data_IF_977878299147
#
_entry.id   IF_977878299147
#
_cell.length_a   1.000
_cell.length_b   1.000
_cell.length_c   1.000
_cell.angle_alpha   90.00
_cell.angle_beta   90.00
_cell.angle_gamma   90.00
#
_symmetry.space_group_name_H-M   'P 1'
#
loop_
_entity.id
_entity.type
_entity.pdbx_description
1 polymer ?
#
# COMPACT_ATOMS: atom_id res chain seq x y z
N UNK A 1 46.83 39.53 3.26
CA UNK A 1 46.36 40.26 2.14
C UNK A 1 44.97 39.35 2.39
N UNK A 2 44.16 40.27 2.55
CA UNK A 2 43.24 41.15 1.25
C UNK A 2 42.59 39.96 0.54
N UNK A 3 41.77 39.86 0.17
CA UNK A 3 40.16 40.83 0.00
C UNK A 3 39.34 40.41 -1.14
N UNK A 4 38.31 41.05 -1.16
CA UNK A 4 36.74 41.12 -1.83
C UNK A 4 36.20 40.52 -1.68
N UNK A 5 34.51 40.73 -1.40
CA UNK A 5 33.64 41.82 -1.30
C UNK A 5 32.97 41.31 -2.72
N UNK A 6 31.46 41.78 -2.46
CA UNK A 6 30.58 42.37 -2.04
C UNK A 6 29.37 41.84 -2.31
N UNK A 7 28.07 42.89 -1.60
CA UNK A 7 26.49 42.88 -1.79
C UNK A 7 26.05 41.85 -0.69
N UNK A 8 25.60 42.45 0.20
CA UNK A 8 25.00 43.33 0.38
C UNK A 8 23.29 43.17 -0.09
N UNK A 9 22.14 42.90 0.65
CA UNK A 9 21.37 42.67 0.33
C UNK A 9 20.13 42.39 1.23
N UNK A 10 19.56 43.29 1.90
CA UNK A 10 18.31 42.93 2.70
C UNK A 10 17.76 42.58 4.02
N UNK A 11 18.67 43.29 4.88
CA UNK A 11 18.50 42.88 6.21
C UNK A 11 17.34 44.01 5.96
N UNK A 12 16.08 44.63 6.63
CA UNK A 12 15.24 45.15 7.06
C UNK A 12 13.46 44.74 6.94
N UNK A 13 12.78 44.44 8.03
CA UNK A 13 11.57 44.43 8.11
C UNK A 13 11.05 43.22 8.48
N UNK A 14 11.62 42.56 9.17
CA UNK A 14 11.20 41.07 10.13
C UNK A 14 11.57 41.53 11.61
N UNK A 15 10.69 42.93 12.39
CA UNK A 15 10.65 43.36 13.90
C UNK A 15 9.59 42.65 14.35
N UNK A 16 8.86 41.59 13.43
CA UNK A 16 7.32 41.09 14.16
C UNK A 16 6.93 39.90 13.34
N UNK A 17 7.31 39.07 13.27
CA UNK A 17 7.09 38.04 12.55
C UNK A 17 7.15 36.91 14.21
N UNK A 18 6.05 37.40 14.85
CA UNK A 18 5.73 36.19 15.58
C UNK A 18 6.39 34.53 15.12
N UNK A 19 7.25 34.18 16.43
CA UNK A 19 8.21 32.73 16.35
C UNK A 19 7.03 31.57 15.54
N UNK A 20 7.91 31.05 13.87
CA UNK A 20 6.98 30.70 13.67
C UNK A 20 7.34 28.79 14.06
N UNK A 21 6.22 28.29 14.51
CA UNK A 21 6.85 27.05 15.06
C UNK A 21 7.52 26.56 13.51
N UNK A 22 8.70 26.03 13.76
CA UNK A 22 9.85 25.05 12.53
C UNK A 22 8.25 24.58 12.22
N UNK A 23 8.17 24.35 11.14
CA UNK A 23 7.31 23.24 10.27
C UNK A 23 8.03 22.04 9.90
N UNK A 24 6.86 21.27 11.16
CA UNK A 24 6.89 19.76 11.46
C UNK A 24 8.20 19.04 10.51
N UNK A 25 8.91 18.58 11.39
CA UNK A 25 9.42 17.08 10.77
C UNK A 25 9.40 16.96 9.62
N UNK A 26 9.78 16.70 8.62
CA UNK A 26 8.89 15.90 7.11
C UNK A 26 8.67 14.67 7.85
N UNK A 27 7.81 13.83 7.88
CA UNK A 27 7.40 12.59 8.01
C UNK A 27 8.19 11.61 7.79
N UNK A 28 8.66 10.75 8.87
CA UNK A 28 9.41 9.92 8.61
C UNK A 28 9.20 8.74 7.79
N UNK A 29 9.44 8.24 6.64
CA UNK A 29 9.47 7.00 5.54
C UNK A 29 9.19 6.10 6.35
N UNK A 30 7.75 5.51 6.43
CA UNK A 30 6.94 4.32 7.04
C UNK A 30 7.78 3.37 6.52
N UNK A 31 8.51 2.81 7.48
CA UNK A 31 9.77 1.35 6.77
C UNK A 31 8.35 0.16 6.62
N UNK A 32 8.73 -0.03 5.39
CA UNK A 32 7.59 -1.82 5.35
C UNK A 32 8.33 -2.52 5.61
N UNK A 33 7.67 -3.77 6.59
CA UNK A 33 8.02 -4.68 7.39
C UNK A 33 8.56 -5.29 6.26
N UNK A 34 9.24 -6.41 6.54
CA UNK A 34 10.09 -6.99 5.88
C UNK A 34 9.20 -8.07 5.20
N UNK A 35 8.36 -8.70 5.74
CA UNK A 35 6.97 -10.30 4.97
C UNK A 35 6.50 -8.97 4.05
N UNK A 36 6.24 -7.51 3.83
CA UNK A 36 5.54 -7.09 2.88
C UNK A 36 6.19 -6.81 1.83
N UNK A 37 7.42 -6.74 2.37
CA UNK A 37 8.76 -6.29 1.03
C UNK A 37 8.81 -7.69 0.42
N UNK A 38 9.12 -8.70 0.63
CA UNK A 38 8.73 -10.07 0.08
C UNK A 38 7.62 -9.89 -0.82
N UNK A 39 6.79 -9.42 -0.53
CA UNK A 39 5.39 -10.10 -1.03
C UNK A 39 5.43 -8.99 -2.62
N UNK A 40 5.82 -7.77 -1.81
CA UNK A 40 6.66 -6.44 -3.34
C UNK A 40 7.42 -7.05 -4.08
N UNK A 41 8.29 -7.67 -3.77
CA UNK A 41 9.15 -8.00 -4.60
C UNK A 41 8.54 -9.33 -5.32
N UNK A 42 8.03 -10.64 -4.89
CA UNK A 42 7.23 -11.49 -5.68
C UNK A 42 6.00 -10.64 -6.46
N UNK A 43 5.50 -9.72 -6.12
CA UNK A 43 4.11 -9.09 -6.98
C UNK A 43 4.81 -8.64 -8.25
N UNK A 44 5.91 -7.89 -8.29
CA UNK A 44 7.06 -7.72 -9.22
C UNK A 44 7.71 -8.11 -10.23
N UNK A 45 8.09 -9.65 -9.73
CA UNK A 45 8.46 -10.58 -10.26
C UNK A 45 7.29 -11.06 -10.97
N UNK A 46 6.27 -11.12 -10.27
CA UNK A 46 4.75 -11.66 -11.24
C UNK A 46 4.43 -10.66 -12.42
N UNK A 47 4.72 -9.74 -11.99
CA UNK A 47 4.40 -8.37 -13.04
C UNK A 47 5.35 -8.60 -14.70
N UNK A 48 6.46 -9.03 -13.95
CA UNK A 48 7.48 -8.90 -14.83
C UNK A 48 7.78 -9.97 -15.82
N UNK A 49 7.12 -11.07 -15.25
CA UNK A 49 6.98 -12.51 -15.94
C UNK A 49 6.03 -12.21 -16.94
N UNK A 50 4.58 -11.68 -16.54
CA UNK A 50 3.53 -11.32 -17.29
C UNK A 50 4.06 -10.44 -18.49
N UNK A 51 4.88 -9.58 -18.20
CA UNK A 51 5.42 -8.34 -19.31
C UNK A 51 5.90 -9.55 -20.70
N UNK A 52 7.08 -9.98 -20.27
CA UNK A 52 8.02 -10.91 -20.74
C UNK A 52 7.18 -11.94 -21.69
N UNK A 53 6.33 -12.66 -20.61
CA UNK A 53 5.41 -13.75 -21.07
C UNK A 53 4.57 -13.65 -21.63
N UNK A 54 3.60 -12.75 -21.02
CA UNK A 54 2.01 -13.01 -21.31
C UNK A 54 1.54 -12.42 -22.61
N UNK A 55 2.03 -12.37 -23.90
CA UNK A 55 1.22 -12.07 -25.15
C UNK A 55 0.95 -13.58 -25.65
N UNK A 56 1.70 -15.22 -25.03
CA UNK A 56 1.40 -16.61 -25.27
C UNK A 56 0.77 -16.72 -24.25
N UNK A 57 0.67 -16.47 -23.31
CA UNK A 57 -0.39 -16.82 -21.76
C UNK A 57 -1.70 -17.07 -22.21
N UNK A 58 -2.30 -18.10 -21.96
CA UNK A 58 -4.05 -18.30 -21.96
C UNK A 58 -4.13 -17.15 -20.72
N UNK A 59 -5.47 -16.35 -20.76
CA UNK A 59 -5.80 -15.80 -19.50
C UNK A 59 -5.10 -14.85 -19.51
N UNK A 60 -3.71 -14.39 -19.74
CA UNK A 60 -3.22 -13.02 -19.84
C UNK A 60 -3.52 -11.90 -19.35
N UNK A 61 -4.96 -11.28 -20.01
CA UNK A 61 -5.49 -9.96 -19.53
C UNK A 61 -6.31 -10.35 -17.71
N UNK A 62 -6.58 -11.58 -17.61
CA UNK A 62 -7.26 -11.37 -15.93
C UNK A 62 -6.20 -11.72 -15.25
N UNK A 63 -4.92 -12.78 -15.21
CA UNK A 63 -4.17 -12.75 -14.35
C UNK A 63 -3.25 -11.50 -14.13
N UNK A 64 -3.23 -10.40 -14.64
CA UNK A 64 -2.81 -8.81 -14.77
C UNK A 64 -3.72 -8.10 -14.13
N UNK A 65 -5.33 -8.16 -14.23
CA UNK A 65 -6.16 -7.92 -13.13
C UNK A 65 -6.02 -8.47 -12.22
N UNK A 66 -5.88 -9.62 -11.61
CA UNK A 66 -5.35 -10.39 -10.29
C UNK A 66 -4.22 -9.85 -9.49
N UNK A 67 -3.08 -9.82 -10.23
CA UNK A 67 -1.55 -8.90 -9.69
C UNK A 67 -1.75 -7.56 -9.60
N UNK A 68 -2.49 -7.01 -10.23
CA UNK A 68 -3.22 -5.39 -9.85
C UNK A 68 -4.42 -5.29 -8.84
N UNK A 69 -4.76 -6.52 -8.41
CA UNK A 69 -5.65 -6.52 -7.61
C UNK A 69 -4.60 -6.78 -6.34
N UNK A 70 -4.35 -7.51 -5.85
CA UNK A 70 -3.23 -7.59 -4.95
C UNK A 70 -2.18 -7.14 -4.58
N UNK A 71 -1.49 -6.03 -5.78
CA UNK A 71 -0.85 -4.74 -5.38
C UNK A 71 -1.40 -3.68 -4.78
N UNK A 72 -2.71 -3.58 -5.43
CA UNK A 72 -3.57 -2.71 -4.68
C UNK A 72 -3.74 -2.98 -2.92
N UNK A 73 -4.57 -4.52 -2.31
CA UNK A 73 -4.43 -4.63 -1.22
C UNK A 73 -3.08 -4.81 -0.29
N UNK A 74 -2.08 -5.08 -1.51
CA UNK A 74 -0.49 -4.81 -0.26
C UNK A 74 -0.17 -3.50 0.20
N UNK A 75 -0.31 -2.40 -1.07
CA UNK A 75 -0.40 -1.06 -0.74
C UNK A 75 -1.72 -0.91 0.26
N UNK A 76 -2.72 -1.23 0.90
CA UNK A 76 -3.93 -0.67 1.52
C UNK A 76 -2.96 -1.17 2.83
N UNK A 77 -1.96 -2.47 3.39
CA UNK A 77 -1.73 -3.04 3.97
C UNK A 77 -0.52 -2.34 4.55
N UNK A 78 0.39 -1.63 3.94
CA UNK A 78 1.40 -1.15 3.97
C UNK A 78 1.48 -0.12 5.27
N UNK A 79 0.96 0.63 5.70
CA UNK A 79 0.72 1.31 6.68
C UNK A 79 0.23 1.04 7.96
N UNK A 80 -0.36 -0.20 7.98
CA UNK A 80 -0.33 -1.15 9.14
C UNK A 80 -0.32 -2.19 9.17
N UNK A 81 0.36 -2.98 9.34
CA UNK A 81 0.82 -4.16 9.03
C UNK A 81 0.52 -4.94 9.84
N UNK A 82 0.38 -4.39 11.37
CA UNK A 82 0.01 -5.28 12.28
C UNK A 82 -1.62 -5.64 12.60
N UNK A 83 -2.40 -4.85 11.85
CA UNK A 83 -3.97 -4.44 11.73
C UNK A 83 -4.67 -5.80 11.39
N UNK A 84 -3.70 -6.57 10.34
CA UNK A 84 -4.95 -7.81 9.64
C UNK A 84 -3.98 -9.04 9.36
N UNK A 85 -3.58 -9.82 10.24
CA UNK A 85 -2.98 -11.32 10.21
C UNK A 85 -3.22 -11.91 9.25
N UNK A 86 -4.84 -12.23 8.82
CA UNK A 86 -5.82 -12.84 8.23
C UNK A 86 -5.52 -12.23 6.56
N UNK A 87 -5.08 -11.14 5.87
CA UNK A 87 -5.19 -10.38 5.32
C UNK A 87 -3.71 -10.46 4.71
N UNK A 88 -2.44 -10.39 5.72
CA UNK A 88 -1.41 -11.31 5.39
C UNK A 88 -1.24 -12.86 4.64
N UNK A 89 -1.96 -13.81 5.17
CA UNK A 89 -1.63 -14.57 5.29
C UNK A 89 -2.69 -15.46 3.62
N UNK A 90 -3.65 -14.57 3.50
CA UNK A 90 -4.08 -14.59 2.29
C UNK A 90 -3.64 -13.88 1.30
N UNK A 91 -2.85 -12.70 1.17
CA UNK A 91 -1.57 -12.50 0.02
C UNK A 91 -0.52 -13.47 -0.11
N UNK A 92 -0.13 -14.11 1.19
CA UNK A 92 1.21 -15.01 0.81
C UNK A 92 0.75 -16.65 -0.10
N UNK A 93 -1.05 -17.11 0.26
CA UNK A 93 -1.27 -18.06 0.24
C UNK A 93 -1.74 -17.83 -1.27
N UNK A 94 -2.29 -16.38 -1.80
CA UNK A 94 -2.35 -16.56 -3.10
C UNK A 94 -1.28 -15.90 -4.20
N UNK A 95 -0.33 -15.13 -3.64
CA UNK A 95 0.99 -15.59 -4.64
C UNK A 95 1.83 -16.76 -4.63
N UNK A 96 1.28 -17.69 -3.60
CA UNK A 96 2.33 -18.95 -4.24
C UNK A 96 1.31 -19.53 -4.81
N UNK A 97 0.37 -19.63 -4.79
CA UNK A 97 -0.86 -19.91 -5.80
C UNK A 97 -0.06 -19.42 -7.67
N UNK A 98 -0.41 -18.12 -7.22
CA UNK A 98 -0.28 -17.56 -8.77
C UNK A 98 1.05 -18.14 -9.33
N UNK A 99 2.34 -17.87 -8.63
CA UNK A 99 3.57 -18.59 -9.18
C UNK A 99 3.02 -19.91 -9.32
N UNK A 100 3.02 -20.93 -9.02
CA UNK A 100 2.56 -22.04 -9.12
C UNK A 100 1.72 -22.28 -10.62
N UNK A 101 1.01 -21.61 -10.97
CA UNK A 101 -0.01 -21.56 -12.05
C UNK A 101 0.85 -21.09 -12.98
N UNK A 102 1.67 -19.75 -12.97
CA UNK A 102 2.42 -19.08 -14.24
C UNK A 102 3.41 -20.22 -14.24
N UNK A 103 4.20 -20.44 -13.79
CA UNK A 103 5.05 -21.69 -13.83
C UNK A 103 4.49 -22.96 -15.08
N UNK A 104 2.91 -23.55 -14.49
CA UNK A 104 2.90 -24.41 -15.44
C UNK A 104 2.05 -23.92 -16.43
N UNK A 105 1.44 -22.80 -16.39
CA UNK A 105 0.81 -22.04 -18.11
C UNK A 105 2.38 -21.92 -18.69
N UNK A 106 3.29 -21.59 -18.24
CA UNK A 106 4.71 -21.28 -19.08
C UNK A 106 5.53 -22.49 -19.48
N UNK A 107 5.06 -23.57 -19.16
CA UNK A 107 5.57 -24.58 -19.49
C UNK A 107 4.40 -25.27 -20.51
N UNK A 108 3.47 -24.70 -20.95
CA UNK A 108 2.54 -24.93 -22.04
C UNK A 108 1.41 -25.85 -21.36
N UNK A 109 0.74 -25.96 -19.95
CA UNK A 109 0.14 -26.29 -19.52
C UNK A 109 -1.30 -25.88 -20.24
N UNK A 110 -2.25 -26.69 -20.51
CA UNK A 110 -3.67 -26.15 -20.72
C UNK A 110 -4.41 -25.42 -19.46
N UNK A 111 -4.53 -24.40 -19.15
CA UNK A 111 -5.45 -23.90 -18.34
C UNK A 111 -6.48 -24.75 -17.79
N UNK A 112 -7.53 -25.15 -16.79
CA UNK A 112 -8.56 -25.64 -16.54
C UNK A 112 -9.36 -24.25 -16.49
N UNK A 113 -10.74 -25.25 -17.24
CA UNK A 113 -11.91 -24.17 -17.30
C UNK A 113 -12.35 -23.46 -15.82
N UNK A 114 -12.03 -23.82 -15.13
CA UNK A 114 -12.34 -23.51 -13.57
C UNK A 114 -10.89 -22.39 -13.46
N UNK A 115 -10.16 -22.01 -13.99
CA UNK A 115 -8.96 -21.08 -13.71
C UNK A 115 -9.72 -19.33 -13.59
N UNK A 116 -10.17 -19.35 -14.73
CA UNK A 116 -10.64 -17.77 -15.00
C UNK A 116 -11.89 -17.59 -14.01
N UNK A 117 -12.99 -18.49 -13.54
CA UNK A 117 -13.64 -17.66 -12.15
C UNK A 117 -12.92 -17.81 -10.75
N UNK A 118 -12.05 -18.55 -10.95
CA UNK A 118 -10.96 -19.05 -9.69
C UNK A 118 -10.19 -17.12 -10.04
N UNK A 119 -9.78 -16.73 -10.25
CA UNK A 119 -8.99 -15.37 -11.13
C UNK A 119 -9.66 -14.32 -10.57
N UNK A 120 -11.24 -14.18 -10.52
CA UNK A 120 -11.98 -13.21 -10.68
C UNK A 120 -12.41 -13.61 -8.98
N UNK A 121 -12.88 -14.90 -8.28
CA UNK A 121 -12.67 -14.89 -6.90
C UNK A 121 -11.71 -14.49 -6.07
N UNK A 122 -10.52 -14.53 -7.02
CA UNK A 122 -9.15 -13.47 -5.98
C UNK A 122 -9.40 -12.01 -6.26
N UNK A 123 -9.53 -11.70 -6.83
CA UNK A 123 -9.66 -10.40 -7.14
C UNK A 123 -11.06 -10.02 -6.34
N UNK A 124 -12.33 -10.55 -6.46
CA UNK A 124 -13.55 -10.10 -5.23
C UNK A 124 -12.74 -10.28 -3.90
N UNK A 125 -12.27 -11.32 -3.39
CA UNK A 125 -11.72 -11.52 -1.70
C UNK A 125 -10.65 -10.27 -1.97
N UNK A 126 -10.00 -9.87 -2.79
CA UNK A 126 -8.35 -8.93 -2.58
C UNK A 126 -9.45 -7.39 -2.34
N UNK A 127 -10.96 -7.35 -3.19
CA UNK A 127 -11.77 -5.94 -3.01
C UNK A 127 -11.95 -5.94 -1.67
N UNK A 128 -12.90 -7.12 -1.31
CA UNK A 128 -13.50 -7.11 0.03
C UNK A 128 -12.57 -7.21 1.36
N UNK A 129 -11.18 -7.38 1.16
CA UNK A 129 -10.21 -7.11 2.40
C UNK A 129 -10.20 -5.62 1.92
N UNK A 130 -9.88 -5.41 1.17
CA UNK A 130 -9.52 -3.43 1.24
C UNK A 130 -10.84 -3.18 1.68
N UNK A 131 -12.12 -3.47 1.21
CA UNK A 131 -12.94 -2.35 2.00
C UNK A 131 -13.20 -3.22 3.38
N UNK A 132 -12.90 -3.97 3.91
CA UNK A 132 -12.83 -4.39 5.30
C UNK A 132 -11.86 -3.55 6.28
N UNK A 133 -10.64 -3.41 5.87
CA UNK A 133 -9.47 -2.24 6.15
C UNK A 133 -9.98 -0.81 6.41
N UNK A 134 -10.76 -0.41 5.00
CA UNK A 134 -11.37 1.02 5.20
C UNK A 134 -12.59 0.95 6.33
N UNK A 135 -13.37 0.09 6.68
CA UNK A 135 -14.33 -0.29 7.60
C UNK A 135 -13.91 -0.29 9.15
N UNK A 136 -12.55 -0.97 9.61
CA UNK A 136 -12.15 -0.49 10.46
C UNK A 136 -11.30 0.39 10.77
N UNK A 137 -10.81 1.11 9.83
CA UNK A 137 -10.19 2.56 10.00
C UNK A 137 -11.74 3.66 10.53
N UNK A 138 -12.93 3.40 9.61
CA UNK A 138 -13.75 4.75 9.97
C UNK A 138 -13.96 4.28 11.52
N UNK A 139 -14.27 2.97 11.79
CA UNK A 139 -15.09 2.77 13.27
C UNK A 139 -13.94 3.09 14.21
N UNK A 140 -12.33 3.01 13.85
CA UNK A 140 -11.38 3.60 15.09
C UNK A 140 -11.59 5.12 15.10
N UNK A 141 -12.17 5.66 14.11
CA UNK A 141 -11.92 7.11 14.15
C UNK A 141 -13.15 8.11 14.62
N UNK A 142 -14.17 7.18 14.42
CA UNK A 142 -15.75 7.19 15.61
C UNK A 142 -15.52 7.17 16.69
N UNK A 143 -14.95 6.01 17.25
CA UNK A 143 -14.96 5.81 18.76
C UNK A 143 -13.93 6.87 19.17
N UNK A 144 -12.80 7.54 18.23
CA UNK A 144 -11.80 8.55 18.92
C UNK A 144 -12.76 9.71 18.94
N UNK A 145 -13.38 9.98 18.23
CA UNK A 145 -14.39 10.95 17.97
C UNK A 145 -15.19 11.41 19.60
N UNK A 146 -16.09 10.31 19.74
CA UNK A 146 -16.72 10.08 20.57
C UNK A 146 -16.06 10.11 22.04
N UNK A 147 -14.69 9.66 22.01
CA UNK A 147 -14.28 9.66 23.27
C UNK A 147 -13.81 10.86 23.53
N UNK A 148 -13.47 12.03 22.32
CA UNK A 148 -13.20 13.13 22.90
C UNK A 148 -14.30 14.37 22.73
N UNK A 149 -15.81 13.94 22.81
CA UNK A 149 -16.60 14.68 23.17
C UNK A 149 -17.37 14.21 24.16
N UNK A 150 -17.03 13.40 25.28
CA UNK A 150 -17.46 12.80 26.13
C UNK A 150 -16.34 13.50 27.12
N UNK A 151 -15.55 13.12 26.86
CA UNK A 151 -13.87 14.15 27.60
C UNK A 151 -13.96 15.99 27.95
N UNK A 152 -14.85 16.18 26.65
CA UNK A 152 -14.96 18.02 26.27
C UNK A 152 -16.61 17.94 27.34
N UNK A 153 -17.10 17.67 26.93
CA UNK A 153 -18.56 17.43 27.88
C UNK A 153 -18.20 16.97 29.61
N UNK A 154 -17.36 16.42 30.21
CA UNK A 154 -16.22 16.24 31.54
C UNK A 154 -15.90 17.42 31.66
N UNK A 155 -14.98 17.66 31.05
CA UNK A 155 -14.17 18.88 31.19
C UNK A 155 -14.41 20.55 31.56
N UNK A 156 -15.65 20.76 31.04
CA UNK A 156 -16.28 21.71 31.04
C UNK A 156 -17.60 21.96 32.11
N UNK A 157 -17.58 21.39 32.85
CA UNK A 157 -18.45 21.41 34.11
C UNK A 157 -17.91 21.80 35.57
#
# INVERSE_FOLDING_TARGET
ALGFGAWAGVRLLTDDIAEAEAPPPPPEPIAVPAPLQEAEDRLAALRARMVWGAPVLPLAPKLRVTVEALEKLLRDMIPRPERIPEARRFLAMQLDGLDRILVRLEAGAEPPASLAPLLDGIVNAADEWRARMRAAETEALDIQVKVMAERLREGGG
#
